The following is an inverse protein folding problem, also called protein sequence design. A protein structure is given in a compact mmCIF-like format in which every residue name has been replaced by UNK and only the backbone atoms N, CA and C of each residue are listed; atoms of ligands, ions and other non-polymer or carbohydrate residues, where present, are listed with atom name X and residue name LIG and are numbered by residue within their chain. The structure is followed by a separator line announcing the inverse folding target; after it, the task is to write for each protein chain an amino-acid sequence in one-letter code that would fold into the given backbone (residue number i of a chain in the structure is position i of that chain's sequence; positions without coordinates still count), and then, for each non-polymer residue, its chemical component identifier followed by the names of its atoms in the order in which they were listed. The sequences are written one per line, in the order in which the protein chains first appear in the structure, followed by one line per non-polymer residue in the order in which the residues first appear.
data_IF_874817261554
#
_entry.id   IF_874817261554
#
_cell.length_a   1.000
_cell.length_b   1.000
_cell.length_c   1.000
_cell.angle_alpha   90.00
_cell.angle_beta   90.00
_cell.angle_gamma   90.00
#
_symmetry.space_group_name_H-M   'P 1'
#
loop_
_entity.id
_entity.type
_entity.pdbx_description
1 polymer ?
#
# COMPACT_ATOMS: atom_id res chain seq x y z
N UNK A 1 43.45 21.88 -11.37
CA UNK A 1 41.93 21.42 -11.56
C UNK A 1 42.45 19.61 -11.02
N UNK A 2 41.77 19.35 -10.60
CA UNK A 2 41.70 17.68 -10.14
C UNK A 2 40.59 16.47 -11.02
N UNK A 3 41.15 16.22 -11.55
CA UNK A 3 39.83 15.45 -12.58
C UNK A 3 39.15 14.42 -11.29
N UNK A 4 38.22 14.38 -10.97
CA UNK A 4 36.96 14.11 -9.99
C UNK A 4 36.15 12.85 -10.33
N UNK A 5 36.02 12.96 -12.29
CA UNK A 5 35.35 11.20 -12.64
C UNK A 5 34.15 12.00 -13.20
N UNK A 6 33.80 11.07 -14.39
CA UNK A 6 33.10 10.85 -15.28
C UNK A 6 31.97 10.28 -14.68
N UNK A 7 30.55 11.49 -15.68
CA UNK A 7 29.37 10.95 -14.98
C UNK A 7 28.63 10.89 -16.50
N UNK A 8 28.31 9.10 -16.96
CA UNK A 8 27.36 9.10 -18.10
C UNK A 8 25.94 9.62 -18.29
N UNK A 9 25.11 9.53 -19.07
CA UNK A 9 24.17 9.68 -18.84
C UNK A 9 23.22 8.49 -18.38
N UNK A 10 23.62 7.25 -18.95
CA UNK A 10 23.52 6.13 -18.55
C UNK A 10 23.50 5.65 -16.83
N UNK A 11 24.45 6.39 -16.01
CA UNK A 11 24.94 6.50 -14.40
C UNK A 11 23.47 7.40 -13.98
N UNK A 12 23.17 8.30 -14.77
CA UNK A 12 22.55 9.84 -14.28
C UNK A 12 20.97 8.58 -14.45
N UNK A 13 20.69 8.28 -15.27
CA UNK A 13 19.16 7.35 -15.87
C UNK A 13 19.58 6.19 -14.77
N UNK A 14 20.42 5.52 -14.38
CA UNK A 14 20.07 4.65 -13.68
C UNK A 14 20.09 4.83 -12.02
N UNK A 15 20.65 5.91 -11.44
CA UNK A 15 20.67 6.68 -10.24
C UNK A 15 19.22 7.39 -9.93
N UNK A 16 18.32 7.81 -11.12
CA UNK A 16 17.24 8.34 -11.52
C UNK A 16 16.01 7.36 -10.93
N UNK A 17 16.19 6.28 -12.14
CA UNK A 17 15.52 4.93 -11.45
C UNK A 17 15.39 4.06 -10.13
N UNK A 18 16.36 4.66 -9.50
CA UNK A 18 16.34 4.29 -8.24
C UNK A 18 15.67 5.08 -6.79
N UNK A 19 15.30 5.95 -7.40
CA UNK A 19 14.92 7.39 -6.78
C UNK A 19 13.35 6.37 -6.06
N UNK A 20 12.97 6.80 -4.98
CA UNK A 20 11.59 6.13 -4.14
C UNK A 20 10.57 6.65 -4.94
N UNK A 21 10.69 7.96 -5.46
CA UNK A 21 9.17 8.40 -6.20
C UNK A 21 9.13 7.77 -7.58
N UNK A 22 10.05 8.10 -7.93
CA UNK A 22 10.38 6.95 -9.41
C UNK A 22 9.51 5.77 -9.09
N UNK A 23 9.72 4.75 -8.35
CA UNK A 23 9.49 3.56 -7.75
C UNK A 23 7.83 4.01 -7.21
N UNK A 24 7.46 4.82 -6.42
CA UNK A 24 5.69 4.70 -6.29
C UNK A 24 5.31 5.14 -7.48
N UNK A 25 5.99 5.84 -8.47
CA UNK A 25 5.19 6.49 -9.95
C UNK A 25 4.38 4.83 -10.30
N UNK A 26 5.93 4.21 -10.64
CA UNK A 26 6.06 3.11 -11.02
C UNK A 26 4.80 1.47 -10.30
N UNK A 27 4.60 1.75 -8.98
CA UNK A 27 3.71 1.24 -8.61
C UNK A 27 2.03 1.34 -8.50
N UNK A 28 2.09 3.25 -8.77
CA UNK A 28 0.58 3.51 -9.66
C UNK A 28 0.60 3.39 -10.48
N UNK A 29 1.57 2.90 -11.73
CA UNK A 29 1.23 2.74 -12.76
C UNK A 29 0.81 0.73 -13.30
N UNK A 30 1.13 0.28 -11.90
CA UNK A 30 0.65 -1.30 -12.13
C UNK A 30 -0.42 -1.72 -12.25
N UNK A 31 -0.60 -2.15 -13.20
CA UNK A 31 -2.33 -2.93 -13.69
C UNK A 31 -2.71 -4.18 -12.94
N UNK A 32 -1.98 -5.12 -12.31
CA UNK A 32 -1.68 -6.20 -11.75
C UNK A 32 -1.55 -6.37 -10.56
N UNK A 33 -2.13 -7.73 -9.72
CA UNK A 33 -1.70 -8.07 -8.45
C UNK A 33 -0.05 -8.45 -8.21
N UNK A 34 0.31 -9.51 -9.53
CA UNK A 34 1.25 -9.77 -9.64
C UNK A 34 1.95 -8.49 -9.16
N UNK A 35 2.06 -7.68 -10.44
CA UNK A 35 2.89 -6.92 -10.61
C UNK A 35 3.27 -5.92 -9.24
N UNK A 36 2.10 -5.92 -8.35
CA UNK A 36 2.21 -4.72 -7.56
C UNK A 36 3.00 -6.05 -7.13
N UNK A 37 2.94 -7.32 -6.27
CA UNK A 37 3.60 -8.25 -5.69
C UNK A 37 5.39 -7.77 -6.17
N UNK A 38 5.49 -7.88 -7.23
CA UNK A 38 6.76 -8.13 -8.19
C UNK A 38 7.59 -6.70 -7.10
N UNK A 39 6.53 -5.57 -7.39
CA UNK A 39 6.95 -4.19 -7.04
C UNK A 39 6.82 -4.02 -4.95
N UNK A 40 6.30 -4.70 -4.56
CA UNK A 40 6.80 -5.26 -3.32
C UNK A 40 7.69 -6.12 -2.85
N UNK A 41 8.04 -7.19 -3.69
CA UNK A 41 9.28 -8.12 -3.42
C UNK A 41 10.68 -7.13 -3.48
N UNK A 42 10.45 -6.30 -4.24
CA UNK A 42 11.69 -5.22 -4.76
C UNK A 42 11.87 -4.43 -3.57
N UNK A 43 11.21 -3.75 -2.86
CA UNK A 43 11.36 -2.54 -2.08
C UNK A 43 12.57 -2.95 -0.57
N UNK A 44 12.56 -4.29 -0.31
CA UNK A 44 13.59 -4.82 0.63
C UNK A 44 15.09 -3.56 -0.13
N UNK A 45 15.52 -3.89 -1.52
CA UNK A 45 16.29 -3.82 -2.45
C UNK A 45 16.54 -2.38 -2.39
N UNK A 46 14.99 -1.45 -2.36
CA UNK A 46 15.62 -0.02 -2.38
C UNK A 46 15.79 0.34 -1.07
N UNK A 47 14.88 -0.45 -0.03
CA UNK A 47 15.76 0.51 1.44
C UNK A 47 16.98 0.14 1.86
N UNK A 48 17.71 -0.80 1.89
CA UNK A 48 18.98 -0.91 1.80
C UNK A 48 19.69 -0.05 1.01
N UNK A 49 19.38 0.59 -0.63
CA UNK A 49 20.37 1.45 -0.85
C UNK A 49 19.94 2.61 -0.32
N UNK A 50 19.10 2.84 -0.01
CA UNK A 50 18.50 4.22 1.22
C UNK A 50 19.94 4.11 2.10
N UNK A 51 19.40 3.55 2.94
CA UNK A 51 20.57 3.12 4.54
C UNK A 51 21.91 3.29 3.89
N UNK A 52 22.13 2.77 2.77
CA UNK A 52 23.35 2.24 2.60
C UNK A 52 24.42 3.84 2.45
N UNK A 53 23.15 4.55 1.85
CA UNK A 53 23.59 6.25 1.45
C UNK A 53 23.30 6.88 2.72
N UNK A 54 23.52 6.66 3.88
CA UNK A 54 22.83 7.08 4.91
C UNK A 54 21.86 7.79 5.23
N UNK A 55 20.82 7.53 4.55
CA UNK A 55 19.03 7.88 4.79
C UNK A 55 18.80 7.08 6.39
N UNK A 56 18.31 7.81 7.70
CA UNK A 56 18.11 7.38 8.97
C UNK A 56 17.00 6.61 8.65
N UNK A 57 16.62 5.61 9.26
CA UNK A 57 15.74 4.63 9.56
C UNK A 57 13.94 5.19 9.31
N UNK A 58 13.96 6.25 9.97
CA UNK A 58 12.75 7.21 10.54
C UNK A 58 12.20 7.06 8.82
N UNK A 59 13.01 8.11 7.90
CA UNK A 59 12.94 8.17 6.85
C UNK A 59 12.53 6.74 5.97
N UNK A 60 13.52 5.90 5.87
CA UNK A 60 13.35 4.58 5.56
C UNK A 60 11.65 4.22 5.72
N UNK A 61 11.43 3.96 7.30
CA UNK A 61 9.91 3.84 7.32
C UNK A 61 9.01 4.54 6.65
N UNK A 62 9.15 5.63 6.69
CA UNK A 62 8.18 6.45 5.75
C UNK A 62 8.03 5.98 4.52
N UNK A 63 8.87 5.90 3.75
CA UNK A 63 9.18 5.48 2.47
C UNK A 63 8.57 4.41 2.00
N UNK A 64 8.53 3.26 3.59
CA UNK A 64 7.86 2.01 3.00
C UNK A 64 6.45 2.17 2.99
N UNK A 65 5.77 2.88 4.36
CA UNK A 65 4.87 3.48 4.55
C UNK A 65 3.79 3.80 3.21
N UNK A 66 4.73 5.11 2.52
CA UNK A 66 4.02 6.15 1.02
C UNK A 66 3.89 4.87 0.43
N UNK A 67 4.79 3.29 -0.04
CA UNK A 67 4.55 2.26 -1.18
C UNK A 67 3.61 1.31 -0.38
N UNK A 68 3.62 0.85 0.65
CA UNK A 68 2.26 0.46 1.26
C UNK A 68 0.90 1.13 0.99
N UNK A 69 0.75 2.44 1.12
CA UNK A 69 -0.16 3.07 0.75
C UNK A 69 -1.16 2.75 -0.33
N UNK A 70 0.55 3.30 -1.19
CA UNK A 70 0.50 3.42 -2.84
C UNK A 70 -0.64 1.95 -3.19
N UNK A 71 -0.15 0.83 -2.43
CA UNK A 71 -0.40 -0.75 -2.95
C UNK A 71 -1.80 -0.75 -2.44
N UNK A 72 -2.27 -0.76 -1.24
CA UNK A 72 -3.63 -0.70 -0.57
C UNK A 72 -4.77 0.27 -1.58
N UNK A 73 -4.06 2.05 -1.89
CA UNK A 73 -5.12 2.28 -2.97
C UNK A 73 -5.17 1.91 -4.45
N UNK A 74 -4.24 1.32 -4.89
CA UNK A 74 -4.22 0.59 -5.76
C UNK A 74 -5.17 -0.83 -6.04
N UNK A 75 -5.23 -1.90 -4.85
CA UNK A 75 -6.13 -2.74 -4.34
C UNK A 75 -7.38 -2.34 -4.15
N UNK A 76 -7.70 -1.41 -3.87
CA UNK A 76 -9.01 -1.10 -3.22
C UNK A 76 -9.77 -0.17 -4.56
N UNK A 77 -8.77 0.50 -5.47
CA UNK A 77 -9.41 0.70 -6.60
C UNK A 77 -9.99 -0.41 -7.04
N UNK A 78 -8.80 -1.46 -7.85
CA UNK A 78 -9.55 -2.71 -8.72
C UNK A 78 -10.53 -3.59 -7.65
N UNK A 79 -10.70 -3.29 -6.48
CA UNK A 79 -11.89 -3.96 -5.72
C UNK A 79 -13.23 -3.55 -6.53
N UNK A 80 -13.20 -1.78 -6.18
CA UNK A 80 -14.37 -1.10 -6.39
C UNK A 80 -14.79 -1.21 -7.76
N UNK A 81 -13.80 -1.25 -8.78
CA UNK A 81 -13.87 -1.45 -9.96
C UNK A 81 -14.55 -3.02 -10.48
N UNK A 82 -14.20 -4.09 -9.93
CA UNK A 82 -14.77 -5.46 -9.79
C UNK A 82 -15.99 -5.73 -9.28
N UNK A 83 -16.64 -4.69 -8.50
CA UNK A 83 -18.04 -5.22 -7.41
C UNK A 83 -18.82 -4.10 -7.55
N UNK A 84 -18.53 -2.99 -8.47
CA UNK A 84 -18.97 -1.82 -8.97
C UNK A 84 -18.93 -1.30 -7.29
N UNK A 85 -19.92 0.20 -7.72
CA UNK A 85 -19.42 1.47 -6.63
C UNK A 85 -19.77 1.07 -5.37
N UNK A 86 -19.47 1.54 -4.40
CA UNK A 86 -19.46 1.34 -3.07
C UNK A 86 -20.95 2.31 -2.39
N UNK A 87 -22.44 1.01 -1.83
CA UNK A 87 -23.66 1.74 -1.85
C UNK A 87 -23.41 3.05 -0.77
N UNK A 88 -22.29 3.20 -0.15
CA UNK A 88 -22.45 4.35 1.01
C UNK A 88 -20.98 4.73 0.87
N UNK A 89 -20.96 5.95 1.40
CA UNK A 89 -19.51 6.86 1.50
C UNK A 89 -18.81 5.80 2.43
N UNK A 90 -17.39 5.87 2.51
CA UNK A 90 -16.91 5.14 3.07
C UNK A 90 -15.33 5.59 3.30
N UNK A 91 -14.95 4.98 4.29
CA UNK A 91 -13.21 5.68 4.26
C UNK A 91 -12.64 4.19 4.74
N UNK A 92 -11.67 3.94 4.33
CA UNK A 92 -10.47 2.49 4.34
C UNK A 92 -9.39 3.30 5.38
N UNK A 93 -9.10 2.69 6.60
CA UNK A 93 -8.13 3.10 7.53
C UNK A 93 -7.20 2.30 8.04
N UNK A 94 -6.00 2.35 8.04
CA UNK A 94 -5.23 1.85 8.46
C UNK A 94 -4.81 2.40 10.10
N UNK A 95 -4.18 1.35 10.58
CA UNK A 95 -4.21 1.22 11.79
C UNK A 95 -2.46 1.13 12.52
N UNK A 96 -2.49 0.81 13.56
CA UNK A 96 -1.01 -0.20 13.70
C UNK A 96 0.18 1.09 13.89
N UNK A 97 1.55 0.04 13.30
CA UNK A 97 2.87 0.75 12.90
C UNK A 97 2.65 1.38 11.44
N UNK A 98 1.71 0.82 10.64
CA UNK A 98 1.39 1.78 9.30
C UNK A 98 0.49 2.89 9.26
N UNK A 99 -0.09 3.24 10.20
CA UNK A 99 -1.11 4.66 10.38
C UNK A 99 -0.22 5.72 11.43
N UNK A 100 0.94 4.74 12.44
CA UNK A 100 2.03 5.85 12.35
C UNK A 100 2.85 6.06 11.89
N UNK A 101 2.68 5.66 10.68
CA UNK A 101 4.17 5.93 9.96
C UNK A 101 5.33 4.91 10.08
N UNK A 102 5.72 4.24 10.95
CA UNK A 102 6.69 2.98 11.72
C UNK A 102 6.65 1.72 11.14
N UNK A 103 6.34 1.30 10.10
CA UNK A 103 5.82 0.23 9.26
C UNK A 103 7.26 -0.18 8.43
N UNK A 104 7.43 -1.18 8.93
CA UNK A 104 8.36 -1.97 8.71
C UNK A 104 8.49 -2.99 7.35
N UNK A 105 9.31 -3.67 6.59
CA UNK A 105 9.11 -4.58 5.80
C UNK A 105 8.65 -5.77 6.08
N UNK A 106 8.49 -6.29 7.09
CA UNK A 106 7.08 -7.13 7.82
C UNK A 106 6.61 -6.38 8.30
N UNK A 107 4.95 -6.82 7.82
CA UNK A 107 3.71 -5.91 8.27
C UNK A 107 2.15 -6.71 8.15
N UNK A 108 1.92 -7.11 9.25
CA UNK A 108 0.13 -7.38 8.75
C UNK A 108 -0.47 -6.56 8.39
N UNK A 109 -1.79 -6.47 8.34
CA UNK A 109 -3.04 -5.71 8.12
C UNK A 109 -3.79 -5.60 9.21
N UNK A 110 -3.44 -4.31 9.21
CA UNK A 110 -3.99 -3.44 11.10
C UNK A 110 -4.84 -2.49 10.00
N UNK A 111 -6.35 -2.88 9.46
CA UNK A 111 -7.44 -2.25 8.41
C UNK A 111 -8.59 -1.93 9.33
N UNK A 112 -9.23 -1.62 9.01
CA UNK A 112 -10.68 -0.91 9.47
C UNK A 112 -11.42 0.21 7.86
N UNK A 113 -12.69 -0.50 8.29
CA UNK A 113 -13.70 0.58 7.59
C UNK A 113 -14.74 0.68 8.37
N UNK A 114 -14.75 2.13 7.44
CA UNK A 114 -15.81 3.11 7.99
C UNK A 114 -16.68 3.32 7.22
N UNK A 115 -18.06 3.17 7.27
CA UNK A 115 -18.81 3.61 6.58
C UNK A 115 -20.43 4.10 6.88
N UNK A 116 -20.83 5.24 6.11
CA UNK A 116 -21.97 5.41 6.27
C UNK A 116 -23.15 4.72 6.55
N UNK A 117 -23.67 5.12 8.11
CA UNK A 117 -25.21 4.26 8.05
C UNK A 117 -26.45 4.56 7.12
N UNK A 118 -27.02 3.57 6.38
CA UNK A 118 -27.94 3.49 5.85
C UNK A 118 -29.64 3.04 6.41
N UNK A 119 -30.61 4.15 5.87
CA UNK A 119 -32.02 3.55 6.72
C UNK A 119 -32.30 2.01 6.49
N UNK A 120 -32.88 1.33 7.67
CA UNK A 120 -32.84 0.32 8.28
C UNK A 120 -33.25 -0.96 6.98
N UNK A 121 -33.89 -0.67 5.76
CA UNK A 121 -33.95 -1.02 4.44
C UNK A 121 -32.42 -1.54 4.06
N UNK A 122 -31.83 -0.85 3.73
CA UNK A 122 -30.69 -1.06 2.89
C UNK A 122 -29.43 -1.52 4.27
N UNK A 123 -29.61 -1.36 5.20
CA UNK A 123 -28.14 -1.73 6.17
C UNK A 123 -27.78 -3.14 5.45
N UNK A 124 -28.64 -4.07 6.11
CA UNK A 124 -28.18 -5.41 5.76
C UNK A 124 -27.18 -4.90 4.21
N UNK A 125 -27.63 -5.02 2.98
CA UNK A 125 -27.17 -4.61 1.70
C UNK A 125 -26.02 -4.10 1.58
N UNK A 126 -25.65 -2.96 2.59
CA UNK A 126 -24.84 -1.54 2.48
C UNK A 126 -23.32 -2.96 3.56
N UNK A 127 -23.92 -3.30 4.81
CA UNK A 127 -23.06 -4.21 5.21
C UNK A 127 -22.49 -5.51 4.76
N UNK A 128 -23.19 -6.40 3.69
CA UNK A 128 -22.64 -7.29 3.13
C UNK A 128 -21.41 -6.49 1.98
N UNK A 129 -22.08 -5.61 1.20
CA UNK A 129 -21.05 -5.05 0.10
C UNK A 129 -19.86 -4.48 0.99
N UNK A 130 -19.67 -3.80 2.35
CA UNK A 130 -18.41 -4.22 2.25
C UNK A 130 -17.51 -5.00 3.46
N UNK A 131 -18.33 -6.52 3.83
CA UNK A 131 -17.99 -7.45 4.47
C UNK A 131 -17.06 -8.13 3.08
N UNK A 132 -17.74 -8.04 2.11
CA UNK A 132 -17.37 -9.02 0.59
C UNK A 132 -16.37 -7.86 0.36
N UNK A 133 -16.27 -6.83 0.67
CA UNK A 133 -15.18 -5.72 -0.45
C UNK A 133 -13.85 -5.61 0.77
N UNK A 134 -14.19 -5.84 2.08
CA UNK A 134 -13.09 -5.71 3.13
C UNK A 134 -12.19 -7.26 2.98
N UNK A 135 -13.37 -8.39 3.02
CA UNK A 135 -12.57 -9.57 2.38
C UNK A 135 -11.53 -9.58 0.76
N UNK A 136 -12.34 -9.13 0.38
CA UNK A 136 -11.45 -9.17 -1.07
C UNK A 136 -10.33 -8.44 -0.93
N UNK A 137 -10.31 -7.35 -0.62
CA UNK A 137 -9.26 -6.29 -0.15
C UNK A 137 -8.22 -7.27 0.26
N UNK A 138 -8.56 -7.65 1.30
CA UNK A 138 -7.42 -8.29 2.37
C UNK A 138 -6.61 -9.63 2.01
N UNK A 139 -7.60 -10.55 0.87
CA UNK A 139 -6.84 -11.50 0.41
C UNK A 139 -5.92 -10.86 -0.63
N UNK A 140 -6.37 -9.77 -1.43
CA UNK A 140 -5.65 -9.41 -2.65
C UNK A 140 -4.49 -8.89 -1.86
N UNK A 141 -4.18 -7.82 -0.97
CA UNK A 141 -3.13 -7.50 0.29
C UNK A 141 -2.25 -8.80 0.70
N UNK A 142 -3.16 -9.58 1.12
CA UNK A 142 -2.16 -10.75 1.45
C UNK A 142 -1.45 -11.37 0.32
N UNK A 143 -1.93 -11.26 -0.90
CA UNK A 143 -1.34 -12.67 -1.94
C UNK A 143 -0.39 -11.21 -2.59
N UNK A 144 -0.41 -10.26 -2.02
CA UNK A 144 1.10 -9.28 -2.56
C UNK A 144 2.02 -9.22 -1.04
N UNK A 145 1.89 -9.95 -0.25
CA UNK A 145 2.69 -9.73 0.65
C UNK A 145 2.11 -9.50 2.06
N UNK A 146 1.00 -8.53 2.60
CA UNK A 146 1.03 -7.83 3.56
C UNK A 146 0.33 -9.02 4.40
N UNK A 147 0.79 -9.74 5.34
CA UNK A 147 0.35 -10.30 6.29
C UNK A 147 -1.06 -10.45 6.86
N UNK A 148 -2.46 -11.25 6.50
CA UNK A 148 -3.43 -11.02 7.50
C UNK A 148 -2.94 -10.99 8.92
N UNK A 149 -3.84 -10.07 9.74
CA UNK A 149 -3.64 -9.73 11.63
C UNK A 149 -3.61 -11.16 12.10
N UNK A 150 -3.05 -12.00 13.11
CA UNK A 150 -3.31 -12.35 13.48
C UNK A 150 -4.28 -12.75 14.53
N UNK A 151 -5.00 -11.20 15.21
CA UNK A 151 -6.09 -11.19 15.88
C UNK A 151 -7.33 -11.68 14.98
N UNK A 152 -7.41 -11.36 13.65
CA UNK A 152 -8.32 -11.77 12.72
C UNK A 152 -9.68 -10.98 12.65
N UNK A 153 -9.07 -9.59 12.58
CA UNK A 153 -10.21 -8.49 13.12
C UNK A 153 -9.86 -7.50 11.24
N UNK A 154 -10.32 -7.31 10.31
CA UNK A 154 -10.78 -6.78 9.73
C UNK A 154 -11.91 -5.56 10.38
N UNK A 155 -11.72 -4.78 10.88
CA UNK A 155 -12.78 -4.28 11.73
C UNK A 155 -13.87 -3.24 11.23
N UNK A 156 -14.95 -3.78 10.69
CA UNK A 156 -16.23 -2.83 10.45
C UNK A 156 -16.92 -2.05 11.10
N UNK A 157 -16.67 -1.20 10.92
CA UNK A 157 -17.32 -0.14 11.94
C UNK A 157 -18.24 0.41 10.91
N UNK A 158 -19.86 0.90 11.36
CA UNK A 158 -20.56 1.71 10.87
C UNK A 158 -21.22 3.05 11.60
N UNK A 159 -21.43 3.95 11.49
CA UNK A 159 -21.44 5.54 12.23
C UNK A 159 -22.86 5.73 11.43
#
# INVERSE_FOLDING_TARGET
QEYVGFLSRNRLLSEQGQSPLVFIQSVKLAESLTELKDKWDNVPKIINQLLGRGVNAAVANQVITMIADTIAIKVIEKTIHNMGPPPAKFVFMVTGSEGRKEQTLKTDQDNAIIYEDKANEQREYVRDYFLKFANQVSDDLNKIGFVYCTGGYLSLIHI
#
